data_IF_018008096687
#
_entry.id   IF_018008096687
#
_cell.length_a   1.000
_cell.length_b   1.000
_cell.length_c   1.000
_cell.angle_alpha   90.00
_cell.angle_beta   90.00
_cell.angle_gamma   90.00
#
_symmetry.space_group_name_H-M   'P 1'
#
loop_
_entity.id
_entity.type
_entity.pdbx_description
1 polymer ?
#
# COMPACT_ATOMS: atom_id res chain seq x y z
N UNK A 1 81.89 -16.74 30.02
CA UNK A 1 80.55 -16.46 31.35
C UNK A 1 79.54 -15.50 30.55
N UNK A 2 78.75 -16.04 30.14
CA UNK A 2 77.77 -15.59 29.15
C UNK A 2 76.28 -14.73 29.85
N UNK A 3 76.35 -13.78 29.86
CA UNK A 3 74.68 -13.13 31.13
C UNK A 3 74.02 -13.07 29.95
N UNK A 4 72.98 -13.98 30.22
CA UNK A 4 71.50 -13.62 29.58
C UNK A 4 70.97 -12.54 30.71
N UNK A 5 70.52 -11.74 29.88
CA UNK A 5 69.67 -11.04 30.15
C UNK A 5 67.95 -11.20 30.02
N UNK A 6 67.27 -11.38 30.36
CA UNK A 6 65.60 -11.79 30.49
C UNK A 6 65.08 -9.82 30.16
N UNK A 7 64.50 -10.01 29.03
CA UNK A 7 63.45 -8.70 28.98
C UNK A 7 62.22 -9.28 28.97
N UNK A 8 61.62 -8.93 29.83
CA UNK A 8 60.11 -9.09 30.10
C UNK A 8 59.39 -8.11 29.47
N UNK A 9 58.65 -8.64 28.28
CA UNK A 9 57.69 -7.96 27.50
C UNK A 9 56.57 -7.91 28.13
N UNK A 10 55.84 -7.09 28.95
CA UNK A 10 54.31 -6.85 29.38
C UNK A 10 53.51 -6.88 28.00
N UNK A 11 52.44 -7.79 27.65
CA UNK A 11 51.55 -7.62 27.03
C UNK A 11 50.61 -7.04 27.31
N UNK A 12 49.50 -5.88 27.28
CA UNK A 12 48.76 -5.53 27.12
C UNK A 12 47.31 -6.18 26.79
N UNK A 13 46.66 -6.26 27.38
CA UNK A 13 45.60 -7.26 26.79
C UNK A 13 44.20 -6.03 26.25
N UNK A 14 44.15 -5.14 25.03
CA UNK A 14 43.01 -4.82 25.42
C UNK A 14 41.70 -5.56 25.10
N UNK A 15 40.95 -5.86 26.02
CA UNK A 15 39.83 -5.96 25.83
C UNK A 15 38.81 -5.02 25.08
N UNK A 16 38.81 -5.84 23.68
CA UNK A 16 37.38 -5.49 22.69
C UNK A 16 36.24 -5.95 23.18
N UNK A 17 35.52 -5.33 24.17
CA UNK A 17 34.14 -5.68 24.25
C UNK A 17 33.13 -6.02 23.31
N UNK A 18 32.37 -7.09 22.79
CA UNK A 18 31.36 -6.53 22.09
C UNK A 18 30.42 -5.97 21.73
N UNK A 19 30.95 -4.94 20.74
CA UNK A 19 29.79 -4.08 20.27
C UNK A 19 28.19 -4.27 20.29
N UNK A 20 27.39 -4.22 21.17
CA UNK A 20 26.38 -4.64 21.21
C UNK A 20 25.61 -3.67 19.57
N UNK A 21 25.47 -4.54 18.75
CA UNK A 21 24.68 -4.23 17.63
C UNK A 21 23.51 -3.04 17.87
N UNK A 22 23.09 -2.08 17.92
CA UNK A 22 21.94 -1.50 18.02
C UNK A 22 20.94 -2.08 17.55
N UNK A 23 19.93 -2.91 18.03
CA UNK A 23 18.46 -2.96 16.78
C UNK A 23 18.16 -1.35 16.42
N UNK A 24 17.84 -1.92 15.31
CA UNK A 24 17.04 -0.68 14.71
C UNK A 24 15.87 -0.28 15.51
N UNK A 25 15.43 0.52 16.05
CA UNK A 25 14.59 1.02 16.34
C UNK A 25 13.33 1.57 15.52
N UNK A 26 12.55 0.48 16.26
CA UNK A 26 11.33 0.19 15.85
C UNK A 26 10.25 1.81 15.66
N UNK A 27 10.15 2.45 14.48
CA UNK A 27 9.58 3.65 14.80
C UNK A 27 8.71 3.54 15.42
N UNK A 28 8.48 4.55 16.42
CA UNK A 28 7.51 4.63 17.67
C UNK A 28 6.00 5.11 16.63
N UNK A 29 4.75 4.41 17.23
CA UNK A 29 3.65 4.78 15.57
C UNK A 29 3.75 6.22 16.18
N UNK A 30 2.97 6.95 15.43
CA UNK A 30 2.82 8.37 14.88
C UNK A 30 1.30 8.16 15.75
N UNK A 31 0.89 8.95 16.57
CA UNK A 31 0.03 9.45 17.89
C UNK A 31 -1.37 10.31 16.90
N UNK A 32 -0.91 10.37 15.13
CA UNK A 32 -1.72 10.92 14.63
C UNK A 32 -1.74 10.39 13.56
N UNK A 33 -1.44 8.83 13.69
CA UNK A 33 -2.17 7.98 12.10
C UNK A 33 -3.41 7.05 12.84
N UNK A 34 -3.87 6.62 11.56
CA UNK A 34 -5.59 5.93 11.55
C UNK A 34 -4.76 5.07 11.09
N UNK A 35 -4.93 3.70 11.30
CA UNK A 35 -5.05 2.34 10.53
C UNK A 35 -6.49 1.93 10.63
N UNK A 36 -6.44 1.11 9.27
CA UNK A 36 -7.73 0.60 8.69
C UNK A 36 -7.12 -0.95 7.90
N UNK A 37 -7.67 -1.75 8.45
CA UNK A 37 -7.62 -2.81 7.92
C UNK A 37 -8.71 -4.21 7.05
N UNK A 38 -8.59 -4.73 5.69
CA UNK A 38 -9.77 -5.04 4.62
C UNK A 38 -8.76 -6.40 5.10
N UNK A 39 -10.44 -7.43 5.10
CA UNK A 39 -10.17 -8.64 4.84
C UNK A 39 -10.17 -9.05 3.44
N UNK A 40 -9.38 -9.66 2.71
CA UNK A 40 -9.92 -9.87 1.48
C UNK A 40 -10.10 -11.38 1.44
N UNK A 41 -11.29 -11.70 0.46
CA UNK A 41 -11.64 -12.99 -0.03
C UNK A 41 -11.77 -12.99 -1.10
N UNK A 42 -11.70 -14.87 -1.44
CA UNK A 42 -12.10 -14.83 -2.78
C UNK A 42 -13.25 -16.23 -2.87
N UNK A 43 -14.16 -15.82 -3.70
CA UNK A 43 -15.92 -16.40 -3.15
C UNK A 43 -15.99 -16.91 -2.37
N UNK A 44 -15.50 -15.81 -0.95
CA UNK A 44 -16.04 -15.93 0.53
C UNK A 44 -15.09 -16.76 1.28
N UNK A 45 -13.74 -17.21 0.86
CA UNK A 45 -12.59 -17.61 1.60
C UNK A 45 -11.31 -16.91 1.96
N UNK A 46 -11.17 -16.05 2.89
CA UNK A 46 -10.66 -15.71 2.89
C UNK A 46 -9.02 -15.87 2.92
N UNK A 47 -8.02 -15.21 1.81
CA UNK A 47 -6.82 -15.33 1.35
C UNK A 47 -6.10 -14.24 1.39
N UNK A 48 -6.18 -13.37 2.67
CA UNK A 48 -5.23 -11.90 2.30
C UNK A 48 -5.96 -10.74 3.66
N UNK A 49 -5.18 -9.74 3.42
CA UNK A 49 -5.53 -8.72 4.35
C UNK A 49 -4.74 -7.64 3.02
N UNK A 50 -5.46 -6.58 3.06
CA UNK A 50 -5.12 -5.03 2.99
C UNK A 50 -4.97 -4.27 4.29
N UNK A 51 -3.63 -3.44 4.24
CA UNK A 51 -3.65 -2.29 5.44
C UNK A 51 -3.42 -0.81 4.94
N UNK A 52 -4.50 0.18 5.37
CA UNK A 52 -4.22 1.54 5.14
C UNK A 52 -3.63 1.79 6.13
N UNK A 53 -3.07 3.00 6.16
CA UNK A 53 -2.27 3.66 7.63
C UNK A 53 -2.16 5.19 7.10
N UNK A 54 -3.20 6.04 7.56
CA UNK A 54 -3.00 7.50 6.95
C UNK A 54 -2.78 8.25 8.23
N UNK A 55 -2.09 8.86 7.64
CA UNK A 55 -0.98 9.96 8.95
C UNK A 55 -1.14 11.22 8.87
N UNK A 56 -1.41 12.65 9.47
CA UNK A 56 -1.21 13.99 9.11
C UNK A 56 0.11 14.95 10.11
N UNK A 57 0.72 15.22 9.49
CA UNK A 57 1.97 16.58 9.66
C UNK A 57 1.98 17.52 8.98
N UNK A 58 0.94 18.68 10.03
CA UNK A 58 0.90 19.43 9.17
C UNK A 58 -0.10 19.02 7.71
N UNK A 59 0.06 20.32 7.08
CA UNK A 59 -0.18 20.35 5.24
C UNK A 59 0.33 18.84 5.02
N UNK A 60 1.02 18.11 5.27
CA UNK A 60 1.59 16.96 4.93
C UNK A 60 0.78 15.65 5.05
N UNK A 61 0.08 14.74 4.56
CA UNK A 61 -0.82 13.62 4.28
C UNK A 61 0.16 12.47 3.83
N UNK A 62 0.48 11.55 5.07
CA UNK A 62 1.06 10.45 4.47
C UNK A 62 0.19 9.28 4.36
N UNK A 63 0.03 8.26 3.43
CA UNK A 63 -0.83 6.97 3.50
C UNK A 63 0.02 5.99 3.06
N UNK A 64 0.21 5.09 3.80
CA UNK A 64 0.50 3.56 3.77
C UNK A 64 -0.28 2.42 3.16
N UNK A 65 0.24 1.65 1.85
CA UNK A 65 -0.74 1.13 1.95
C UNK A 65 0.11 -0.88 2.22
N UNK A 66 -0.44 -1.40 2.03
CA UNK A 66 -0.19 -2.91 2.36
C UNK A 66 -0.98 -3.89 2.30
N UNK A 67 -0.79 -4.95 1.54
CA UNK A 67 -1.39 -6.03 0.61
C UNK A 67 -0.79 -7.32 0.58
N UNK A 68 -1.16 -8.29 1.75
CA UNK A 68 -0.52 -9.70 1.55
C UNK A 68 -1.54 -10.63 0.98
N UNK A 69 -1.39 -11.44 0.11
CA UNK A 69 -2.47 -12.54 -0.22
C UNK A 69 -1.50 -13.64 -0.32
N UNK A 70 -2.00 -14.98 0.11
CA UNK A 70 -1.63 -16.25 0.57
C UNK A 70 -2.96 -17.34 0.33
N UNK A 71 -2.48 -18.14 -1.17
CA UNK A 71 -3.39 -18.90 -1.30
C UNK A 71 -2.79 -20.03 -1.34
N UNK A 72 -3.11 -21.31 -0.01
CA UNK A 72 -2.52 -22.27 -0.35
C UNK A 72 -3.62 -23.46 -0.41
N UNK A 73 -2.87 -24.41 -1.53
CA UNK A 73 -3.62 -25.69 -1.84
C UNK A 73 -2.93 -27.00 -1.22
N UNK A 74 -3.89 -27.66 -0.98
CA UNK A 74 -2.92 -28.88 -0.38
C UNK A 74 -1.44 -28.60 0.59
N UNK A 75 -1.33 -27.89 0.96
CA UNK A 75 -0.70 -27.77 2.08
C UNK A 75 0.45 -26.92 1.74
N UNK A 76 0.66 -26.38 0.18
CA UNK A 76 1.42 -25.84 -0.77
C UNK A 76 1.37 -24.52 -0.78
N UNK A 77 2.04 -23.30 -0.64
CA UNK A 77 1.53 -22.02 -1.30
C UNK A 77 1.65 -22.36 -3.05
N UNK A 78 0.30 -21.95 -3.54
CA UNK A 78 0.26 -22.55 -5.11
C UNK A 78 0.25 -20.37 -5.38
N UNK A 79 -0.04 -19.45 -4.46
CA UNK A 79 0.40 -18.06 -5.09
C UNK A 79 -0.16 -17.40 -3.74
N UNK A 80 1.37 -16.34 -3.86
CA UNK A 80 1.22 -15.02 -3.36
C UNK A 80 1.23 -13.79 -3.96
N UNK A 81 0.96 -12.84 -3.15
CA UNK A 81 0.85 -11.46 -3.38
C UNK A 81 1.55 -10.52 -2.55
N UNK A 82 2.68 -9.63 -2.22
CA UNK A 82 3.24 -8.72 -1.49
C UNK A 82 3.20 -7.37 -2.41
N UNK A 83 2.57 -6.41 -1.84
CA UNK A 83 2.30 -5.19 -1.93
C UNK A 83 2.83 -4.14 -0.80
N UNK A 84 3.60 -2.76 -1.33
CA UNK A 84 3.87 -2.28 -0.04
C UNK A 84 3.98 -0.34 -0.75
N UNK A 85 2.88 0.19 -0.97
CA UNK A 85 2.66 1.72 -1.17
C UNK A 85 3.25 2.88 -0.10
N UNK A 86 3.84 3.81 -0.64
CA UNK A 86 3.36 4.92 0.22
C UNK A 86 2.86 5.88 -0.46
N UNK A 87 2.04 6.74 -0.73
CA UNK A 87 1.61 8.38 -0.80
C UNK A 87 1.82 9.26 0.28
N UNK A 88 2.49 10.64 -1.10
CA UNK A 88 2.40 11.79 -0.06
C UNK A 88 1.48 12.88 -0.61
N UNK A 89 1.02 13.42 0.32
CA UNK A 89 -0.25 14.71 -0.74
C UNK A 89 0.19 15.87 0.39
N UNK A 90 0.58 17.33 -0.36
CA UNK A 90 0.56 18.33 0.49
C UNK A 90 0.10 18.96 0.30
N UNK A 91 -1.58 19.50 1.68
CA UNK A 91 -2.96 19.28 1.22
C UNK A 91 -3.70 18.93 0.61
N UNK A 92 -4.13 19.38 -0.49
CA UNK A 92 -5.02 18.43 -1.67
C UNK A 92 -4.45 18.08 -2.79
N UNK A 93 -2.80 18.46 -2.63
CA UNK A 93 -1.90 17.84 -4.20
C UNK A 93 -1.24 17.21 -3.54
N UNK A 94 -1.73 16.15 -4.52
CA UNK A 94 -0.25 15.11 -4.52
C UNK A 94 1.12 15.31 -4.90
N UNK A 95 2.22 14.46 -4.23
CA UNK A 95 3.35 14.91 -3.60
C UNK A 95 4.32 13.79 -4.87
N UNK A 96 3.80 12.51 -4.16
CA UNK A 96 4.61 11.25 -5.23
C UNK A 96 3.69 10.06 -4.46
N UNK A 97 4.17 8.99 -5.35
CA UNK A 97 3.57 7.74 -4.89
C UNK A 97 5.06 6.47 -4.78
N UNK A 98 5.36 5.93 -4.20
CA UNK A 98 6.65 4.76 -4.20
C UNK A 98 6.01 3.77 -3.89
N UNK A 99 6.33 2.44 -4.85
CA UNK A 99 6.07 1.17 -4.51
C UNK A 99 6.41 0.44 -4.72
N UNK A 100 6.94 -0.69 -3.86
CA UNK A 100 7.25 -2.42 -4.04
C UNK A 100 5.97 -3.68 -4.57
N UNK A 101 6.48 -4.05 -5.42
CA UNK A 101 5.20 -5.59 -5.72
C UNK A 101 5.36 -7.19 -5.65
N UNK A 102 5.57 -7.53 -5.06
CA UNK A 102 5.84 -9.41 -5.58
C UNK A 102 5.00 -9.75 -5.98
N UNK A 103 4.92 -10.33 -6.99
CA UNK A 103 3.43 -10.91 -7.63
C UNK A 103 3.76 -11.97 -8.20
N UNK A 104 3.83 -13.20 -7.27
CA UNK A 104 4.17 -14.64 -7.45
C UNK A 104 5.53 -14.66 -8.13
N UNK A 105 6.45 -13.94 -7.11
CA UNK A 105 7.77 -13.51 -7.64
C UNK A 105 7.90 -12.98 -8.93
N UNK A 106 7.23 -12.03 -9.58
CA UNK A 106 7.69 -11.05 -10.30
C UNK A 106 7.34 -9.78 -9.51
N UNK A 107 8.60 -9.11 -9.79
CA UNK A 107 8.81 -7.76 -8.73
C UNK A 107 8.78 -6.40 -9.95
N UNK A 108 8.21 -5.53 -8.90
CA UNK A 108 7.55 -4.49 -9.21
C UNK A 108 8.26 -3.25 -8.18
N UNK A 109 8.95 -2.19 -9.00
CA UNK A 109 9.40 -1.27 -8.43
C UNK A 109 8.58 0.14 -9.19
N UNK A 110 8.00 1.27 -8.61
CA UNK A 110 7.47 2.16 -8.96
C UNK A 110 7.43 3.63 -8.08
N UNK A 111 7.95 4.80 -8.55
CA UNK A 111 8.24 5.89 -8.40
C UNK A 111 7.41 6.82 -8.91
N UNK A 112 6.21 7.75 -8.87
CA UNK A 112 5.59 8.55 -9.54
C UNK A 112 5.78 9.93 -8.81
N UNK A 113 6.39 11.16 -9.04
CA UNK A 113 6.42 12.17 -8.61
C UNK A 113 5.65 13.15 -9.07
N UNK A 114 4.82 14.06 -8.60
CA UNK A 114 4.31 15.30 -9.38
C UNK A 114 5.35 16.65 -9.48
N UNK A 115 5.49 17.38 -10.35
CA UNK A 115 6.13 18.71 -10.50
C UNK A 115 5.60 19.83 -9.92
N UNK A 116 5.85 20.92 -9.63
CA UNK A 116 4.91 22.03 -9.74
C UNK A 116 4.02 22.89 -10.72
N UNK A 117 4.50 22.38 -12.13
CA UNK A 117 3.94 22.46 -12.78
C UNK A 117 2.33 21.40 -13.86
N UNK A 118 2.21 20.68 -12.45
CA UNK A 118 0.87 19.76 -12.65
C UNK A 118 1.40 18.69 -13.92
N UNK A 119 3.07 18.33 -14.08
CA UNK A 119 3.39 17.12 -14.24
C UNK A 119 4.23 15.87 -13.65
N UNK A 120 4.32 15.20 -14.01
CA UNK A 120 4.69 14.04 -13.64
C UNK A 120 5.74 13.05 -13.96
N UNK A 121 6.89 12.37 -13.35
CA UNK A 121 7.65 11.72 -13.36
C UNK A 121 7.30 10.46 -12.91
N UNK A 122 7.09 9.30 -13.71
CA UNK A 122 6.79 7.67 -13.49
C UNK A 122 7.88 7.14 -14.15
N UNK A 123 8.25 6.55 -12.92
CA UNK A 123 9.16 6.05 -13.24
C UNK A 123 9.09 4.23 -12.76
N UNK A 124 9.19 3.41 -13.39
CA UNK A 124 9.09 1.91 -13.40
C UNK A 124 10.13 0.79 -13.74
N UNK A 125 10.60 0.17 -12.49
CA UNK A 125 11.72 -0.60 -12.80
C UNK A 125 13.13 -0.35 -13.44
N UNK A 126 12.78 1.26 -12.88
CA UNK A 126 14.22 2.24 -12.68
C UNK A 126 13.89 2.74 -14.70
N UNK A 127 13.09 2.70 -15.31
CA UNK A 127 12.54 3.53 -16.57
C UNK A 127 11.89 4.35 -16.25
N UNK A 128 12.14 5.64 -16.50
CA UNK A 128 11.14 7.09 -16.36
C UNK A 128 10.78 7.08 -17.46
N UNK A 129 9.51 7.71 -17.44
CA UNK A 129 8.88 8.96 -18.56
C UNK A 129 8.00 9.62 -17.78
N UNK A 130 8.41 10.83 -18.65
CA UNK A 130 7.71 12.00 -17.97
C UNK A 130 5.90 12.08 -18.49
N UNK A 131 5.13 12.33 -17.81
CA UNK A 131 3.78 12.22 -18.18
C UNK A 131 3.41 14.14 -18.11
N UNK A 132 2.73 14.44 -19.29
CA UNK A 132 2.10 15.80 -19.18
C UNK A 132 1.16 16.49 -18.40
N UNK A 133 0.59 15.37 -17.19
CA UNK A 133 -0.58 15.96 -16.85
C UNK A 133 -0.46 14.89 -15.24
N UNK A 134 -0.92 15.56 -14.21
CA UNK A 134 -0.91 14.17 -13.12
C UNK A 134 -2.06 13.12 -13.32
N UNK A 135 -1.66 12.16 -13.41
CA UNK A 135 -2.46 10.33 -12.52
C UNK A 135 -2.08 10.23 -11.60
N UNK A 136 -3.32 9.87 -10.82
CA UNK A 136 -3.02 9.58 -9.67
C UNK A 136 -3.45 7.94 -9.65
N UNK A 137 -2.14 6.86 -8.83
CA UNK A 137 -1.98 5.86 -8.74
C UNK A 137 -3.59 5.44 -7.89
N UNK A 138 -3.92 3.83 -8.96
CA UNK A 138 -5.45 3.51 -8.13
C UNK A 138 -5.12 2.94 -6.78
N UNK A 139 -4.93 3.58 -6.19
CA UNK A 139 -4.85 3.05 -4.86
C UNK A 139 -6.23 3.44 -3.62
N UNK A 140 -7.37 3.94 -3.76
CA UNK A 140 -8.63 3.80 -3.88
C UNK A 140 -8.60 4.49 -2.30
N UNK A 141 -7.48 4.70 -1.60
CA UNK A 141 -7.66 5.42 -0.46
C UNK A 141 -8.39 6.65 -0.12
N UNK A 142 -9.12 7.03 -0.71
CA UNK A 142 -10.01 8.60 -0.97
C UNK A 142 -10.82 8.46 -2.61
N UNK A 143 -11.65 9.64 -2.38
CA UNK A 143 -12.39 9.92 -3.46
C UNK A 143 -12.31 10.32 -4.84
N UNK A 144 -10.80 10.66 -4.94
CA UNK A 144 -10.23 11.55 -6.16
C UNK A 144 -9.80 10.85 -7.34
N UNK A 145 -10.24 9.22 -7.24
CA UNK A 145 -10.66 8.81 -8.63
C UNK A 145 -11.97 8.89 -9.03
N UNK A 146 -12.49 9.53 -8.95
CA UNK A 146 -14.27 9.33 -9.48
C UNK A 146 -13.98 10.49 -10.57
N UNK A 147 -13.39 11.24 -10.67
CA UNK A 147 -13.35 12.02 -12.45
C UNK A 147 -12.09 11.65 -13.06
N UNK A 148 -11.38 10.15 -12.57
CA UNK A 148 -10.40 10.27 -13.10
C UNK A 148 -10.44 9.57 -14.67
N UNK A 149 -10.03 9.89 -15.65
CA UNK A 149 -9.75 9.05 -17.13
C UNK A 149 -8.51 8.17 -17.62
N UNK A 150 -8.04 8.62 -16.70
CA UNK A 150 -6.37 7.73 -16.19
C UNK A 150 -6.00 7.41 -15.29
N UNK A 151 -5.33 6.38 -14.84
CA UNK A 151 -4.57 6.28 -13.42
C UNK A 151 -3.64 4.96 -13.67
N UNK A 152 -2.29 5.29 -12.51
CA UNK A 152 -1.49 4.40 -12.65
C UNK A 152 -1.73 3.13 -11.85
N UNK A 153 -1.56 2.03 -12.41
CA UNK A 153 -1.51 0.97 -11.84
C UNK A 153 -0.37 0.60 -10.69
N UNK A 154 -1.38 0.50 -9.49
CA UNK A 154 -0.64 0.91 -8.60
C UNK A 154 0.40 -0.23 -8.04
N UNK A 155 0.07 -1.37 -8.57
CA UNK A 155 0.72 -2.78 -8.47
C UNK A 155 1.74 -2.60 -9.01
N UNK A 156 1.89 -2.60 -10.44
CA UNK A 156 2.75 -2.93 -11.74
C UNK A 156 3.38 -1.61 -12.64
N UNK A 157 2.76 -0.08 -12.34
CA UNK A 157 3.09 0.92 -12.91
C UNK A 157 2.38 1.16 -14.20
N UNK A 158 1.56 0.40 -14.93
CA UNK A 158 1.38 0.72 -16.17
C UNK A 158 0.38 2.04 -16.49
N UNK A 159 0.25 3.13 -17.12
CA UNK A 159 -0.72 3.60 -17.56
C UNK A 159 -2.39 2.68 -17.86
N UNK A 160 -3.06 3.15 -17.01
CA UNK A 160 -4.63 2.39 -17.70
C UNK A 160 -5.72 3.69 -17.85
N UNK A 161 -6.14 3.32 -18.93
CA UNK A 161 -7.20 4.04 -19.38
C UNK A 161 -8.82 3.45 -18.94
N UNK A 162 -9.26 4.40 -18.15
CA UNK A 162 -10.61 4.12 -17.42
C UNK A 162 -11.52 5.45 -17.75
N UNK A 163 -12.91 4.32 -17.16
CA UNK A 163 -14.13 5.38 -16.92
C UNK A 163 -14.90 4.93 -15.37
N UNK A 164 -15.01 6.10 -14.87
CA UNK A 164 -15.71 5.99 -13.70
C UNK A 164 -17.31 6.26 -13.77
N UNK A 165 -17.89 5.56 -13.24
CA UNK A 165 -19.66 5.29 -13.08
C UNK A 165 -19.98 5.66 -11.75
N UNK A 166 -20.71 6.87 -11.52
CA UNK A 166 -21.62 6.98 -10.11
C UNK A 166 -22.50 6.42 -9.88
N UNK A 167 -22.64 5.26 -9.28
CA UNK A 167 -23.99 4.31 -9.32
C UNK A 167 -24.96 4.53 -8.01
N UNK A 168 -24.77 5.75 -7.03
CA UNK A 168 -25.43 5.83 -6.43
C UNK A 168 -25.49 5.54 -4.96
N UNK A 169 -26.31 5.70 -3.70
CA UNK A 169 -26.01 5.30 -2.40
C UNK A 169 -26.96 4.22 -2.65
N UNK A 170 -26.37 3.15 -2.25
CA UNK A 170 -26.31 1.69 -1.79
C UNK A 170 -26.19 0.75 -0.49
N UNK A 171 -27.51 0.04 -0.24
CA UNK A 171 -26.89 -0.69 1.14
C UNK A 171 -26.45 -1.68 1.24
N UNK A 172 -25.32 -2.23 1.58
CA UNK A 172 -24.19 -3.35 1.34
C UNK A 172 -24.39 -3.83 2.65
N UNK A 173 -24.56 -5.46 2.68
CA UNK A 173 -24.11 -6.04 4.15
C UNK A 173 -22.55 -5.99 4.19
N UNK A 174 -22.31 -5.72 5.30
CA UNK A 174 -20.47 -6.02 5.41
C UNK A 174 -20.20 -6.80 7.09
N UNK A 175 -20.17 -7.65 7.20
CA UNK A 175 -19.53 -8.46 8.34
C UNK A 175 -21.21 -8.49 9.21
N UNK A 176 -21.85 -8.70 8.36
CA UNK A 176 -23.28 -8.86 9.50
C UNK A 176 -24.04 -7.78 9.63
N UNK A 177 -23.68 -6.55 9.22
CA UNK A 177 -24.31 -4.69 9.59
C UNK A 177 -24.30 -4.21 8.14
N UNK A 178 -25.76 -3.81 7.92
CA UNK A 178 -26.24 -2.63 7.10
C UNK A 178 -25.33 -1.83 6.69
N UNK A 179 -24.51 -1.04 6.18
CA UNK A 179 -24.14 0.15 5.92
C UNK A 179 -24.36 1.05 4.31
N UNK A 180 -25.00 2.10 4.45
CA UNK A 180 -25.08 2.94 3.57
C UNK A 180 -23.78 3.07 2.68
N UNK A 181 -23.47 3.02 1.57
CA UNK A 181 -22.20 3.68 0.60
C UNK A 181 -22.49 3.80 -0.49
N UNK A 182 -21.56 5.11 -0.82
CA UNK A 182 -21.62 5.31 -2.25
C UNK A 182 -20.98 4.61 -3.16
N UNK A 183 -22.16 3.87 -4.21
CA UNK A 183 -21.20 2.60 -5.32
C UNK A 183 -20.56 2.99 -6.52
N UNK A 184 -19.31 3.00 -6.70
CA UNK A 184 -18.58 3.59 -7.89
C UNK A 184 -17.76 2.53 -8.66
N UNK A 185 -18.43 2.16 -9.80
CA UNK A 185 -18.08 1.42 -10.96
C UNK A 185 -16.59 1.72 -11.72
N UNK A 186 -15.41 1.12 -11.53
CA UNK A 186 -14.45 1.69 -12.81
C UNK A 186 -14.31 0.27 -13.76
N UNK A 187 -14.42 0.96 -15.24
CA UNK A 187 -14.49 -0.24 -16.52
C UNK A 187 -13.55 0.70 -17.56
N UNK A 188 -12.95 -0.09 -18.49
CA UNK A 188 -11.78 -0.01 -19.28
C UNK A 188 -10.57 -0.77 -19.06
N UNK A 189 -9.48 -0.56 -18.70
CA UNK A 189 -8.26 -1.49 -18.50
C UNK A 189 -8.13 -1.87 -17.01
N UNK A 190 -9.02 -0.93 -16.29
CA UNK A 190 -8.98 -1.94 -14.54
C UNK A 190 -10.45 -1.84 -14.55
N UNK A 191 -10.88 -2.63 -14.13
CA UNK A 191 -12.29 -2.96 -13.72
C UNK A 191 -12.23 -3.30 -11.93
N UNK A 192 -13.43 -2.32 -11.46
CA UNK A 192 -13.60 -2.18 -9.98
C UNK A 192 -14.65 -2.26 -9.80
N UNK A 193 -15.07 -2.37 -8.89
CA UNK A 193 -16.61 -1.91 -7.97
C UNK A 193 -15.93 -1.77 -6.53
N UNK A 194 -16.40 -0.40 -6.37
CA UNK A 194 -15.43 0.72 -4.73
C UNK A 194 -17.12 1.30 -4.42
N UNK A 195 -16.89 0.65 -2.65
CA UNK A 195 -18.12 1.38 -1.95
C UNK A 195 -17.26 2.31 -0.61
N UNK A 196 -17.68 3.78 -0.74
CA UNK A 196 -17.14 4.53 0.23
C UNK A 196 -18.00 5.41 0.91
N UNK A 197 -17.46 5.14 2.40
CA UNK A 197 -18.28 5.91 3.74
C UNK A 197 -17.74 6.88 4.01
N UNK A 198 -18.31 8.29 3.74
CA UNK A 198 -17.62 9.65 4.31
C UNK A 198 -16.00 9.43 3.34
N UNK A 199 -16.00 9.73 2.01
CA UNK A 199 -14.63 9.30 1.37
C UNK A 199 -13.82 8.55 1.53
N UNK A 200 -14.33 6.83 2.53
CA UNK A 200 -13.17 6.18 2.61
C UNK A 200 -13.88 4.52 2.57
N UNK A 201 -13.14 4.00 1.80
CA UNK A 201 -13.36 2.84 1.06
C UNK A 201 -13.94 1.78 1.89
N UNK A 202 -15.17 1.21 1.87
CA UNK A 202 -15.61 0.32 2.81
C UNK A 202 -15.50 -1.35 2.12
N UNK A 203 -15.44 -1.24 0.75
CA UNK A 203 -15.59 -2.52 0.20
C UNK A 203 -14.84 -1.45 -0.81
N UNK A 204 -14.19 -3.19 -1.85
CA UNK A 204 -13.54 -3.06 -3.09
C UNK A 204 -13.28 -4.23 -3.70
N UNK A 205 -14.54 -4.63 -5.02
CA UNK A 205 -14.92 -5.60 -5.42
C UNK A 205 -14.14 -6.15 -6.98
N UNK A 206 -13.87 -6.84 -6.88
CA UNK A 206 -13.53 -7.21 -8.51
C UNK A 206 -13.08 -8.81 -8.96
N UNK A 207 -13.06 -8.88 -9.85
CA UNK A 207 -13.17 -10.39 -10.61
C UNK A 207 -11.80 -10.85 -10.74
N UNK A 208 -11.10 -12.16 -10.53
CA UNK A 208 -10.21 -12.59 -10.86
C UNK A 208 -10.07 -13.02 -12.14
N UNK A 209 -8.70 -13.46 -12.93
CA UNK A 209 -9.36 -13.78 -13.87
C UNK A 209 -9.86 -15.39 -14.55
N UNK A 210 -9.76 -16.34 -13.49
CA UNK A 210 -10.72 -16.92 -13.68
C UNK A 210 -12.28 -16.86 -12.77
N UNK A 211 -12.46 -15.87 -13.26
CA UNK A 211 -14.31 -15.30 -12.97
C UNK A 211 -14.31 -15.20 -11.21
N UNK A 212 -13.33 -15.27 -10.62
CA UNK A 212 -13.79 -15.95 -8.94
C UNK A 212 -14.19 -14.35 -8.75
N UNK A 213 -14.78 -14.25 -7.62
CA UNK A 213 -15.23 -12.77 -6.55
C UNK A 213 -14.10 -12.57 -5.55
N UNK A 214 -13.58 -11.57 -5.99
CA UNK A 214 -12.54 -10.79 -5.12
C UNK A 214 -13.19 -9.81 -4.55
N UNK A 215 -13.01 -9.84 -2.86
CA UNK A 215 -13.85 -9.28 -1.89
C UNK A 215 -12.75 -8.48 -0.98
N UNK A 216 -12.73 -7.52 -0.74
CA UNK A 216 -11.79 -6.33 -0.08
C UNK A 216 -12.69 -6.00 1.09
N UNK A 217 -12.98 -6.13 2.09
CA UNK A 217 -14.06 -6.18 3.38
C UNK A 217 -13.10 -4.53 4.52
N UNK A 218 -13.51 -3.72 4.65
CA UNK A 218 -13.26 -3.12 5.96
C UNK A 218 -13.33 -3.49 7.08
N UNK A 219 -12.68 -3.79 8.07
CA UNK A 219 -13.29 -4.60 9.11
C UNK A 219 -14.58 -3.72 9.62
N UNK A 220 -15.31 -4.25 10.43
CA UNK A 220 -16.03 -3.99 11.30
C UNK A 220 -15.70 -2.91 12.71
N UNK A 221 -14.23 -2.77 13.43
CA UNK A 221 -13.98 -2.49 14.18
C UNK A 221 -13.49 -1.11 14.02
N UNK A 222 -13.19 -0.80 12.31
CA UNK A 222 -12.30 0.21 11.75
C UNK A 222 -13.57 1.13 11.12
N UNK A 223 -15.08 0.80 11.30
CA UNK A 223 -15.96 1.32 10.45
C UNK A 223 -16.29 2.33 11.68
N UNK A 224 -16.64 3.65 11.10
CA UNK A 224 -16.27 5.01 11.95
C UNK A 224 -18.10 5.22 11.98
N UNK A 225 -19.19 4.72 13.02
CA UNK A 225 -20.53 5.71 12.99
C UNK A 225 -20.57 6.84 12.30
N UNK A 226 -21.80 7.09 11.26
CA UNK A 226 -22.15 8.21 11.02
C UNK A 226 -22.54 9.13 12.15
N UNK A 227 -21.98 10.06 11.49
CA UNK A 227 -22.42 11.03 12.94
C UNK A 227 -23.38 12.63 12.11
#
# INVERSE_FOLDING_TARGET
MLKIIVLLSGASAFFIGPALAQEPAVPSPNPNAVSYVFDITRDGDKIGVDTLDISKDGDITTVKIGTHISVTAAFIEVYHFDHSGVETWNGNHFVSYKAKTDANGKKYSIAATADAGGKMNLTVNGQTTELSQLVLPATFWNSDFVTAAQMIDADKGALLSVQVADLGDEAIEQNGVQVQARHYRITGQLVRDIWLVNNMPVRIQLRGSDNSLIVSDLRPSDIKPQQ
#
